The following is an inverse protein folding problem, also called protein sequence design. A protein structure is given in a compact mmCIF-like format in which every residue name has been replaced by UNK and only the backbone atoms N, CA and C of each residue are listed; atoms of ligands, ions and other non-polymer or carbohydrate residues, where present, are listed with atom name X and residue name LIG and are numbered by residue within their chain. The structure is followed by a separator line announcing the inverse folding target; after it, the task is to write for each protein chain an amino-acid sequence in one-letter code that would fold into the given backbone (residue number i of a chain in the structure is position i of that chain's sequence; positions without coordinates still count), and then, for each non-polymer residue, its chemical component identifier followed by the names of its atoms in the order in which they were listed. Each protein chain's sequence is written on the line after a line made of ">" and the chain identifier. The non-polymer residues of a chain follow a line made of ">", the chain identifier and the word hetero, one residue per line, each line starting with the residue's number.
data_IF_814674621379
#
_entry.id   IF_814674621379
#
_cell.length_a   1.000
_cell.length_b   1.000
_cell.length_c   1.000
_cell.angle_alpha   90.00
_cell.angle_beta   90.00
_cell.angle_gamma   90.00
#
_symmetry.space_group_name_H-M   'P 1'
#
loop_
_entity.id
_entity.type
_entity.pdbx_description
1 polymer ?
#
# COMPACT_ATOMS: atom_id res chain seq x y z
N UNK A 1 19.75 -20.12 6.09
CA UNK A 1 19.05 -21.21 5.44
C UNK A 1 19.16 -20.55 4.03
N UNK A 2 18.95 -19.28 3.65
CA UNK A 2 18.71 -18.81 2.36
C UNK A 2 20.24 -19.40 1.54
N UNK A 3 21.18 -18.63 2.04
CA UNK A 3 22.47 -18.81 1.69
C UNK A 3 22.96 -19.90 1.11
N UNK A 4 22.44 -21.12 1.55
CA UNK A 4 23.27 -22.57 1.44
C UNK A 4 22.52 -22.72 0.00
N UNK A 5 21.27 -22.68 -0.25
CA UNK A 5 20.25 -23.18 -1.52
C UNK A 5 20.97 -21.91 -2.52
N UNK A 6 21.73 -21.27 -2.61
CA UNK A 6 22.31 -19.94 -3.12
C UNK A 6 23.60 -20.95 -3.92
N UNK A 7 24.05 -21.73 -2.82
CA UNK A 7 25.33 -22.21 -3.43
C UNK A 7 25.03 -23.93 -3.98
N UNK A 8 24.40 -24.39 -4.03
CA UNK A 8 23.50 -25.35 -4.38
C UNK A 8 23.42 -25.25 -5.99
N UNK A 9 23.44 -23.92 -6.39
CA UNK A 9 22.62 -23.77 -7.64
C UNK A 9 21.15 -23.79 -8.15
N UNK A 10 20.22 -24.04 -7.11
CA UNK A 10 19.19 -23.83 -7.74
C UNK A 10 17.90 -23.24 -7.07
N UNK A 11 18.12 -21.94 -7.01
CA UNK A 11 17.58 -20.61 -6.87
C UNK A 11 18.11 -19.66 -7.62
N UNK A 12 17.43 -18.67 -8.49
CA UNK A 12 17.90 -17.31 -9.38
C UNK A 12 18.34 -16.68 -8.43
N UNK A 13 18.88 -15.89 -8.66
CA UNK A 13 19.23 -14.36 -7.80
C UNK A 13 18.21 -13.81 -7.72
N UNK A 14 16.88 -13.18 -8.47
CA UNK A 14 16.04 -12.42 -8.33
C UNK A 14 14.96 -13.50 -7.76
N UNK A 15 14.55 -14.84 -7.62
CA UNK A 15 14.51 -15.59 -6.56
C UNK A 15 14.80 -15.38 -4.96
N UNK A 16 15.96 -15.61 -4.92
CA UNK A 16 16.68 -15.31 -3.84
C UNK A 16 16.23 -14.04 -2.97
N UNK A 17 16.38 -12.87 -4.03
CA UNK A 17 16.08 -11.65 -3.44
C UNK A 17 14.65 -11.33 -3.32
N UNK A 18 13.57 -12.25 -4.03
CA UNK A 18 12.15 -11.77 -3.54
C UNK A 18 11.93 -12.46 -2.28
N UNK A 19 12.50 -14.00 -2.18
CA UNK A 19 12.67 -14.53 -0.66
C UNK A 19 13.12 -13.83 0.37
N UNK A 20 14.11 -13.35 -0.05
CA UNK A 20 14.77 -12.26 1.14
C UNK A 20 13.81 -11.17 1.45
N UNK A 21 12.95 -10.22 1.07
CA UNK A 21 12.02 -9.08 0.98
C UNK A 21 10.92 -9.37 1.63
N UNK A 22 10.33 -11.28 1.52
CA UNK A 22 9.17 -11.70 1.78
C UNK A 22 9.37 -11.50 2.99
N UNK A 23 10.34 -12.87 3.35
CA UNK A 23 11.06 -12.60 5.19
C UNK A 23 11.12 -11.15 5.49
N UNK A 24 11.54 -10.18 5.27
CA UNK A 24 11.80 -9.44 6.03
C UNK A 24 10.54 -8.33 5.66
N UNK A 25 9.46 -8.68 4.80
CA UNK A 25 8.00 -7.52 4.85
C UNK A 25 7.74 -8.15 6.03
N UNK A 26 7.38 -9.66 6.27
CA UNK A 26 7.08 -10.12 7.99
C UNK A 26 7.31 -9.22 9.34
N UNK A 27 8.41 -8.45 9.24
CA UNK A 27 8.70 -7.60 10.22
C UNK A 27 8.93 -5.95 10.39
N UNK A 28 8.50 -5.87 9.43
CA UNK A 28 8.25 -4.27 8.66
C UNK A 28 7.05 -3.79 9.63
N UNK A 29 7.36 -2.52 10.51
CA UNK A 29 6.43 -1.48 10.89
C UNK A 29 5.15 -1.68 9.82
N UNK A 30 3.89 -1.60 9.90
CA UNK A 30 3.07 -0.67 9.32
C UNK A 30 3.00 0.40 9.06
N UNK A 31 3.93 1.41 9.64
CA UNK A 31 4.36 3.02 9.33
C UNK A 31 5.39 2.95 8.48
N UNK A 32 6.08 1.79 7.83
CA UNK A 32 6.95 1.80 6.80
C UNK A 32 6.17 1.82 5.42
N UNK A 33 5.37 1.50 5.57
CA UNK A 33 4.18 1.04 3.95
C UNK A 33 3.29 1.72 3.70
N UNK A 34 2.67 1.86 4.85
CA UNK A 34 1.30 3.19 4.94
C UNK A 34 1.38 4.17 4.02
N UNK A 35 0.19 4.72 3.25
CA UNK A 35 0.33 6.24 3.19
C UNK A 35 0.16 7.06 4.18
N UNK A 36 1.21 8.02 4.36
CA UNK A 36 0.77 8.91 5.78
C UNK A 36 -0.30 9.69 4.89
N UNK A 37 -0.85 10.06 6.38
CA UNK A 37 -2.55 10.58 6.69
C UNK A 37 -2.51 12.11 6.00
N UNK A 38 -1.61 12.98 6.26
CA UNK A 38 -1.63 14.39 5.47
C UNK A 38 -1.20 14.01 3.59
N UNK A 39 -1.08 12.40 3.31
CA UNK A 39 -1.18 12.39 1.59
C UNK A 39 -2.11 11.63 1.31
N UNK A 40 -3.06 11.11 2.13
CA UNK A 40 -4.95 10.76 1.70
C UNK A 40 -5.59 11.11 1.23
N UNK A 41 -5.82 11.23 -0.18
CA UNK A 41 -7.03 11.88 -0.85
C UNK A 41 -8.31 11.31 0.22
N UNK A 42 -9.10 12.22 0.87
CA UNK A 42 -9.93 11.95 1.72
C UNK A 42 -11.36 12.11 0.54
N UNK A 43 -12.40 11.46 1.34
CA UNK A 43 -13.86 12.14 0.42
C UNK A 43 -14.96 12.04 2.13
N UNK A 44 -15.43 13.40 1.64
CA UNK A 44 -16.22 14.15 2.61
C UNK A 44 -17.80 13.21 2.70
N UNK A 45 -18.26 12.29 3.47
CA UNK A 45 -20.00 12.38 3.61
C UNK A 45 -20.89 13.17 2.91
N UNK A 46 -21.53 13.21 1.77
CA UNK A 46 -22.21 13.77 0.92
C UNK A 46 -21.86 14.54 -0.11
N UNK A 47 -20.22 14.22 -0.64
CA UNK A 47 -19.73 14.55 -1.35
C UNK A 47 -20.76 14.58 -2.39
N UNK A 48 -21.74 15.23 -3.57
CA UNK A 48 -22.01 14.95 -4.78
C UNK A 48 -20.79 13.97 -5.33
N UNK A 49 -22.12 12.76 -5.94
CA UNK A 49 -21.28 11.39 -6.97
C UNK A 49 -20.56 12.05 -7.68
N UNK A 50 -21.17 13.86 -8.53
CA UNK A 50 -20.61 14.00 -9.67
C UNK A 50 -19.48 14.71 -9.57
N UNK A 51 -18.82 15.23 -8.36
CA UNK A 51 -17.49 16.04 -7.94
C UNK A 51 -16.56 14.53 -7.49
N UNK A 52 -16.90 13.68 -6.94
CA UNK A 52 -16.21 12.44 -6.39
C UNK A 52 -16.18 11.70 -7.78
N UNK A 53 -16.71 11.52 -9.11
CA UNK A 53 -16.21 10.97 -10.26
C UNK A 53 -15.04 12.29 -11.26
N UNK A 54 -15.23 13.37 -10.93
CA UNK A 54 -14.64 14.34 -11.50
C UNK A 54 -12.94 14.07 -10.97
N UNK A 55 -13.14 14.28 -9.69
CA UNK A 55 -11.60 13.11 -8.86
C UNK A 55 -11.27 11.65 -9.29
N UNK A 56 -11.92 11.14 -9.00
CA UNK A 56 -11.58 9.72 -9.43
C UNK A 56 -10.95 9.41 -10.91
N UNK A 57 -11.51 10.28 -12.11
CA UNK A 57 -10.74 10.29 -13.31
C UNK A 57 -9.94 10.61 -13.31
N UNK A 58 -9.27 11.80 -12.71
CA UNK A 58 -7.99 12.54 -12.64
C UNK A 58 -6.95 11.30 -11.72
N UNK A 59 -7.74 10.28 -10.99
CA UNK A 59 -6.62 9.67 -9.73
C UNK A 59 -6.52 8.54 -10.13
N UNK A 60 -4.91 8.07 -9.63
CA UNK A 60 -4.51 6.58 -9.87
C UNK A 60 -5.04 5.65 -8.88
N UNK A 61 -6.33 6.45 -7.97
CA UNK A 61 -6.49 5.21 -7.15
C UNK A 61 -7.98 5.13 -6.70
N UNK A 62 -7.62 3.34 -6.67
CA UNK A 62 -8.76 2.82 -6.43
C UNK A 62 -9.81 2.45 -5.90
N UNK A 63 -9.30 3.72 -4.52
CA UNK A 63 -9.94 2.88 -2.98
C UNK A 63 -9.78 4.90 -2.29
N UNK A 64 -10.80 5.07 -1.69
CA UNK A 64 -10.70 6.75 -1.57
C UNK A 64 -11.36 6.15 -0.09
N UNK A 65 -10.82 6.68 1.25
CA UNK A 65 -11.78 6.67 2.31
C UNK A 65 -12.64 7.87 2.46
N UNK A 66 -13.98 7.00 3.41
CA UNK A 66 -15.20 8.29 3.42
C UNK A 66 -14.96 9.30 4.92
N UNK A 67 -14.88 10.30 5.19
CA UNK A 67 -15.12 10.75 6.74
C UNK A 67 -16.23 11.67 6.59
N UNK A 68 -16.73 11.74 8.10
CA UNK A 68 -17.97 12.50 8.56
C UNK A 68 -17.82 13.16 9.76
N UNK A 69 -18.07 14.35 9.77
CA UNK A 69 -16.98 15.72 10.41
C UNK A 69 -15.86 15.60 10.66
N UNK A 70 -15.04 14.84 11.07
CA UNK A 70 -13.65 14.83 10.89
C UNK A 70 -13.15 13.46 10.13
N UNK A 71 -11.72 13.53 10.38
CA UNK A 71 -10.89 12.32 9.42
C UNK A 71 -10.92 11.77 10.44
N UNK A 72 -10.96 11.54 11.63
CA UNK A 72 -11.05 10.24 12.50
C UNK A 72 -12.27 9.33 12.56
N UNK A 73 -13.31 9.85 11.67
CA UNK A 73 -14.36 8.95 11.84
C UNK A 73 -14.77 8.76 10.62
N UNK A 74 -13.74 7.30 9.59
CA UNK A 74 -13.28 6.71 8.52
C UNK A 74 -14.18 5.25 8.87
#
# INVERSE_FOLDING_TARGET
>A
MISVGHKEGTVEEEEAEMLRKVFEFGNRPVREVIVPRTEVVWIEKGTKLADFLALYAQSPLSRFPVYEDNMDNV
#
